data_IF_618452910114
#
_entry.id   IF_618452910114
#
_cell.length_a   1.000
_cell.length_b   1.000
_cell.length_c   1.000
_cell.angle_alpha   90.00
_cell.angle_beta   90.00
_cell.angle_gamma   90.00
#
_symmetry.space_group_name_H-M   'P 1'
#
loop_
_entity.id
_entity.type
_entity.pdbx_description
1 polymer ?
#
# COMPACT_ATOMS: atom_id res chain seq x y z
N UNK A 1 10.94 13.59 -25.23
CA UNK A 1 10.73 13.66 -23.90
C UNK A 1 10.83 12.46 -22.95
N UNK A 2 11.45 12.24 -22.07
CA UNK A 2 12.37 11.17 -21.92
C UNK A 2 10.93 10.52 -20.55
N UNK A 3 10.61 9.11 -20.79
CA UNK A 3 9.03 8.23 -19.90
C UNK A 3 9.37 8.38 -18.43
N UNK A 4 10.64 8.22 -18.24
CA UNK A 4 10.86 8.87 -16.22
C UNK A 4 10.21 9.99 -16.05
N UNK A 5 10.28 11.26 -17.08
CA UNK A 5 9.83 12.92 -16.52
C UNK A 5 8.51 12.78 -16.65
N UNK A 6 7.57 12.09 -17.51
CA UNK A 6 6.06 11.72 -17.31
C UNK A 6 5.66 11.08 -16.22
N UNK A 7 6.55 9.97 -16.04
CA UNK A 7 6.37 9.19 -14.79
C UNK A 7 6.02 10.14 -13.29
N UNK A 8 7.34 10.72 -13.28
CA UNK A 8 7.41 11.19 -11.93
C UNK A 8 6.79 12.33 -11.94
N UNK A 9 6.05 12.85 -12.98
CA UNK A 9 5.12 14.02 -12.64
C UNK A 9 4.08 13.41 -12.50
N UNK A 10 3.31 12.40 -13.08
CA UNK A 10 2.27 11.58 -12.29
C UNK A 10 1.49 11.41 -11.46
N UNK A 11 2.89 10.86 -10.54
CA UNK A 11 3.41 10.83 -9.10
C UNK A 11 3.51 11.98 -8.62
N UNK A 12 4.03 12.88 -8.83
CA UNK A 12 3.99 14.20 -7.95
C UNK A 12 2.27 15.32 -7.98
N UNK A 13 1.56 15.06 -9.20
CA UNK A 13 0.17 15.14 -9.07
C UNK A 13 -0.88 14.67 -8.03
N UNK A 14 -0.72 13.06 -8.18
CA UNK A 14 -1.39 12.43 -7.16
C UNK A 14 -0.90 12.73 -5.52
N UNK A 15 0.04 12.98 -5.14
CA UNK A 15 0.65 12.79 -4.18
C UNK A 15 0.00 14.51 -3.83
N UNK A 16 0.33 15.42 -4.76
CA UNK A 16 0.33 17.09 -4.70
C UNK A 16 -1.93 17.19 -4.23
N UNK A 17 -1.99 16.53 -4.89
CA UNK A 17 -4.07 16.17 -4.82
C UNK A 17 -3.83 15.76 -3.25
N UNK A 18 -3.42 14.71 -2.96
CA UNK A 18 -3.81 14.00 -1.97
C UNK A 18 -3.19 15.03 -0.62
N UNK A 19 -2.58 15.79 -0.60
CA UNK A 19 -1.94 16.33 0.52
C UNK A 19 -2.90 18.03 0.03
N UNK A 20 -3.25 18.94 -0.66
CA UNK A 20 -4.02 19.63 -1.14
C UNK A 20 -5.44 19.76 -0.68
N UNK A 21 -6.31 18.54 -1.30
CA UNK A 21 -7.28 18.61 -0.42
C UNK A 21 -7.45 16.89 0.88
N UNK A 22 -6.25 17.21 1.24
CA UNK A 22 -6.36 16.85 2.96
C UNK A 22 -6.81 15.28 2.81
N UNK A 23 -6.86 14.80 1.80
CA UNK A 23 -7.52 13.16 2.01
C UNK A 23 -7.24 12.16 3.05
N UNK A 24 -5.58 12.47 3.33
CA UNK A 24 -5.32 11.32 4.44
C UNK A 24 -5.30 11.85 6.09
N UNK A 25 -5.74 13.60 6.10
CA UNK A 25 -5.77 13.81 7.63
C UNK A 25 -7.59 13.42 8.08
N UNK A 26 -8.20 13.42 7.26
CA UNK A 26 -9.51 13.33 7.58
C UNK A 26 -9.84 12.01 7.54
N UNK A 27 -8.67 11.00 7.65
CA UNK A 27 -9.26 9.18 8.31
C UNK A 27 -8.62 9.31 9.50
N UNK A 28 -9.51 8.40 9.89
CA UNK A 28 -8.40 7.89 11.43
C UNK A 28 -7.15 6.72 10.35
N UNK A 29 -6.12 6.87 11.48
CA UNK A 29 -5.33 5.97 10.37
C UNK A 29 -5.74 4.56 10.47
N UNK A 30 -6.35 3.98 11.29
CA UNK A 30 -7.00 2.62 11.58
C UNK A 30 -8.24 2.39 10.33
N UNK A 31 -8.44 3.44 9.58
CA UNK A 31 -9.27 3.37 8.73
C UNK A 31 -8.05 3.63 7.50
N UNK A 32 -7.35 4.32 7.33
CA UNK A 32 -6.86 4.55 6.36
C UNK A 32 -6.00 3.41 5.59
N UNK A 33 -5.33 2.18 7.04
CA UNK A 33 -4.37 1.05 7.02
C UNK A 33 -6.15 0.26 6.27
N UNK A 34 -7.19 0.24 6.50
CA UNK A 34 -8.29 -0.94 6.22
C UNK A 34 -8.43 -0.25 5.19
N UNK A 35 -8.70 0.84 4.66
CA UNK A 35 -9.14 0.82 3.05
C UNK A 35 -7.46 0.66 2.61
N UNK A 36 -6.24 1.06 2.61
CA UNK A 36 -5.32 0.15 1.68
C UNK A 36 -4.85 -1.10 1.48
N UNK A 37 -5.77 -1.96 2.79
CA UNK A 37 -5.34 -3.09 2.58
C UNK A 37 -6.54 -3.85 1.74
N UNK A 38 -7.40 -3.37 1.53
CA UNK A 38 -8.81 -3.55 0.39
C UNK A 38 -8.65 -3.03 -0.96
N UNK A 39 -7.80 -2.57 -1.29
CA UNK A 39 -7.24 -1.21 -2.04
C UNK A 39 -6.20 -2.23 -2.88
N UNK A 40 -5.35 -2.61 -2.24
CA UNK A 40 -4.36 -3.86 -2.61
C UNK A 40 -4.67 -5.04 -2.47
N UNK A 41 -5.66 -5.48 -1.96
CA UNK A 41 -6.14 -6.99 -2.23
C UNK A 41 -7.10 -6.89 -3.54
N UNK A 42 -7.94 -5.61 -3.69
CA UNK A 42 -8.69 -5.76 -4.95
C UNK A 42 -8.14 -5.10 -6.62
N UNK A 43 -7.25 -4.04 -5.84
CA UNK A 43 -6.47 -4.14 -7.72
C UNK A 43 -5.19 -3.97 -8.02
N UNK A 44 -4.35 -4.58 -6.52
CA UNK A 44 -2.83 -4.66 -6.64
C UNK A 44 -2.81 -6.57 -6.38
N UNK A 45 -3.39 -7.22 -5.63
CA UNK A 45 -3.26 -8.29 -5.30
C UNK A 45 -3.36 -9.54 -6.98
N UNK A 46 -4.27 -9.30 -7.02
CA UNK A 46 -5.07 -10.22 -8.97
C UNK A 46 -3.55 -10.14 -10.02
N UNK A 47 -2.63 -8.62 -9.59
CA UNK A 47 -1.70 -8.75 -10.63
C UNK A 47 -0.47 -9.13 -10.84
N UNK A 48 -0.55 -10.09 -9.50
CA UNK A 48 0.99 -10.83 -9.15
C UNK A 48 0.23 -12.28 -9.47
N UNK A 49 1.70 -12.95 -10.60
CA UNK A 49 1.51 -14.27 -10.92
C UNK A 49 1.76 -15.40 -9.55
N UNK A 50 2.08 -14.92 -8.46
CA UNK A 50 2.29 -15.58 -7.37
C UNK A 50 1.40 -15.74 -6.31
N UNK A 51 1.27 -16.77 -5.27
CA UNK A 51 0.23 -16.65 -4.38
C UNK A 51 0.69 -15.52 -3.08
N UNK A 52 1.96 -15.07 -3.18
CA UNK A 52 2.53 -14.79 -1.85
C UNK A 52 1.88 -13.34 -1.33
N UNK A 53 1.53 -12.13 -2.00
CA UNK A 53 0.61 -11.09 -1.78
C UNK A 53 -0.43 -11.47 -1.41
N UNK A 54 -1.30 -12.50 -1.58
CA UNK A 54 -2.23 -12.60 -0.99
C UNK A 54 -2.11 -13.51 0.40
N UNK A 55 -1.22 -14.13 0.45
CA UNK A 55 -1.17 -14.88 2.12
C UNK A 55 -0.59 -13.64 3.15
N UNK A 56 -0.10 -12.49 2.69
CA UNK A 56 0.32 -11.55 3.29
C UNK A 56 -0.52 -10.81 3.76
N UNK A 57 -1.67 -10.53 2.76
CA UNK A 57 -2.61 -9.48 3.11
C UNK A 57 -3.57 -10.72 4.19
N UNK A 58 -3.68 -11.92 3.86
CA UNK A 58 -4.39 -12.64 5.04
C UNK A 58 -3.89 -12.53 6.53
N UNK A 59 -2.72 -12.31 6.18
CA UNK A 59 -1.75 -12.76 7.67
C UNK A 59 -2.05 -10.92 8.26
N UNK A 60 -1.49 -10.04 7.47
CA UNK A 60 -1.99 -8.80 8.12
C UNK A 60 -3.82 -8.07 8.89
N UNK A 61 -5.07 -8.98 7.58
CA UNK A 61 -6.01 -8.96 8.08
C UNK A 61 -6.18 -9.98 9.19
N UNK A 62 -5.29 -11.14 10.01
CA UNK A 62 -5.58 -11.66 10.92
C UNK A 62 -4.77 -11.29 12.05
N UNK A 63 -3.81 -10.32 11.78
CA UNK A 63 -3.33 -9.52 12.88
C UNK A 63 -3.93 -8.67 13.38
N UNK A 64 -4.47 -7.66 12.41
CA UNK A 64 -5.42 -6.51 12.85
C UNK A 64 -7.21 -6.98 13.45
N UNK A 65 -7.29 -8.36 13.35
CA UNK A 65 -8.22 -8.72 14.17
C UNK A 65 -7.94 -9.80 15.33
N UNK A 66 -6.43 -9.90 15.66
CA UNK A 66 -5.79 -10.40 17.02
C UNK A 66 -5.75 -11.75 16.74
N UNK A 67 -6.18 -12.20 15.59
CA UNK A 67 -6.31 -14.00 15.34
C UNK A 67 -4.77 -14.30 15.20
N UNK A 68 -3.47 -14.15 14.58
CA UNK A 68 -2.56 -14.31 15.00
C UNK A 68 -1.36 -13.12 15.86
N UNK A 69 -0.26 -13.33 16.58
CA UNK A 69 0.66 -12.51 17.15
C UNK A 69 1.53 -11.63 16.20
N UNK A 70 2.22 -10.94 17.27
CA UNK A 70 3.07 -10.15 16.16
C UNK A 70 4.12 -11.26 15.70
N UNK A 71 4.54 -12.08 16.73
CA UNK A 71 5.40 -13.14 16.48
C UNK A 71 5.32 -13.91 15.10
N UNK A 72 3.84 -14.49 14.85
CA UNK A 72 3.49 -14.88 13.56
C UNK A 72 3.38 -13.92 12.31
N UNK A 73 3.25 -12.66 12.35
CA UNK A 73 3.19 -12.08 11.53
C UNK A 73 4.86 -11.81 10.64
N UNK A 74 5.54 -11.52 12.46
CA UNK A 74 6.87 -10.94 11.84
C UNK A 74 7.88 -12.46 11.31
N UNK A 75 7.12 -13.48 11.85
CA UNK A 75 7.31 -14.79 10.92
C UNK A 75 7.28 -14.87 9.44
N UNK A 76 6.13 -14.45 8.92
CA UNK A 76 5.77 -14.26 7.30
C UNK A 76 6.01 -13.43 6.54
N UNK A 77 6.32 -11.97 7.22
CA UNK A 77 7.37 -10.82 7.22
C UNK A 77 9.08 -11.29 6.90
N UNK A 78 9.41 -12.12 7.19
CA UNK A 78 11.17 -12.99 7.44
C UNK A 78 10.76 -13.36 5.99
N UNK A 79 9.50 -14.01 5.69
CA UNK A 79 9.76 -15.14 4.24
C UNK A 79 9.61 -14.43 2.89
N UNK A 80 8.38 -13.20 3.19
CA UNK A 80 7.88 -12.00 2.17
C UNK A 80 9.34 -11.39 1.80
N UNK A 81 9.69 -10.98 2.96
CA UNK A 81 11.49 -10.22 2.22
C UNK A 81 12.09 -11.41 1.54
N UNK A 82 12.24 -12.71 2.30
CA UNK A 82 13.72 -13.25 0.97
C UNK A 82 12.89 -13.28 0.16
N UNK A 83 11.15 -13.72 -0.49
CA UNK A 83 11.04 -13.42 -1.62
C UNK A 83 11.02 -11.89 -2.31
N UNK A 84 10.62 -11.01 -2.11
CA UNK A 84 11.11 -9.68 -2.82
C UNK A 84 12.47 -9.61 -3.01
N UNK A 85 13.70 -9.91 -2.52
CA UNK A 85 15.16 -9.88 -2.86
C UNK A 85 15.54 -10.57 -4.15
N UNK A 86 14.31 -11.38 -4.58
CA UNK A 86 14.96 -12.80 -5.87
C UNK A 86 13.98 -12.42 -6.68
N UNK A 87 12.55 -11.58 -6.77
CA UNK A 87 11.66 -11.16 -7.46
C UNK A 87 12.23 -9.72 -8.15
N UNK A 88 11.79 -9.47 -9.37
CA UNK A 88 12.53 -8.31 -10.66
C UNK A 88 11.00 -7.83 -10.93
N UNK A 89 10.94 -6.57 -11.45
CA UNK A 89 9.86 -5.78 -12.26
C UNK A 89 8.42 -5.72 -11.33
N UNK A 90 7.51 -5.50 -11.66
CA UNK A 90 6.04 -5.79 -11.37
C UNK A 90 5.77 -6.28 -10.05
N UNK A 91 6.54 -7.87 -9.99
CA UNK A 91 6.05 -8.85 -9.06
C UNK A 91 6.86 -8.27 -7.91
N UNK A 92 8.07 -7.61 -7.93
CA UNK A 92 8.84 -7.02 -6.97
C UNK A 92 8.23 -5.74 -6.23
N UNK A 93 7.25 -5.18 -7.25
CA UNK A 93 6.65 -4.19 -6.88
C UNK A 93 5.65 -4.00 -6.02
N UNK A 94 4.73 -5.34 -6.56
CA UNK A 94 3.58 -5.80 -5.13
C UNK A 94 4.26 -6.54 -4.26
N UNK A 95 5.05 -7.14 -4.16
CA UNK A 95 5.67 -7.43 -2.73
C UNK A 95 6.24 -7.13 -2.22
N UNK A 96 6.59 -5.50 -2.64
CA UNK A 96 7.36 -4.48 -2.09
C UNK A 96 5.85 -4.03 -0.90
N UNK A 97 4.65 -3.98 -1.81
CA UNK A 97 3.16 -3.47 -1.37
C UNK A 97 3.21 -3.83 -0.16
N UNK A 98 2.63 -5.69 -0.16
CA UNK A 98 2.17 -6.70 0.68
C UNK A 98 3.13 -6.47 1.88
N UNK A 99 4.39 -6.63 1.32
CA UNK A 99 5.08 -6.73 2.65
C UNK A 99 5.32 -5.59 3.62
N UNK A 100 4.86 -4.31 3.52
CA UNK A 100 4.55 -3.56 4.42
C UNK A 100 3.19 -3.82 5.49
N UNK A 101 2.48 -4.22 4.80
CA UNK A 101 1.34 -4.58 5.97
C UNK A 101 1.99 -5.34 6.98
N UNK A 102 3.09 -6.34 6.61
CA UNK A 102 3.34 -7.39 7.52
C UNK A 102 4.21 -6.73 8.69
N UNK A 103 4.77 -5.25 9.18
CA UNK A 103 5.12 -4.77 10.38
C UNK A 103 4.08 -4.31 11.04
N UNK A 104 4.16 -4.76 12.77
CA UNK A 104 3.30 -4.36 13.71
C UNK A 104 2.65 -3.18 13.65
N UNK A 105 3.51 -2.24 12.84
CA UNK A 105 2.94 -0.58 12.91
C UNK A 105 1.41 -0.49 12.35
N UNK A 106 1.13 -1.59 11.70
CA UNK A 106 -0.19 -0.99 10.73
C UNK A 106 -1.36 -1.58 11.66
N UNK A 107 -1.19 -2.02 13.47
CA UNK A 107 -2.22 -1.61 14.27
C UNK A 107 -1.92 -0.44 15.31
N UNK A 108 -1.45 0.23 14.80
CA UNK A 108 -1.30 1.37 15.39
C UNK A 108 -2.33 2.53 15.50
N UNK A 109 -2.61 3.04 16.88
CA UNK A 109 -3.68 4.06 16.54
C UNK A 109 -3.50 5.02 15.49
N UNK A 110 -2.60 5.61 15.82
CA UNK A 110 -2.14 6.72 15.12
C UNK A 110 -0.82 6.63 14.51
N UNK A 111 -0.23 7.52 13.66
CA UNK A 111 1.00 7.78 12.91
C UNK A 111 1.27 9.21 13.19
N UNK A 112 2.62 9.29 13.44
CA UNK A 112 3.33 11.04 12.49
C UNK A 112 3.00 10.99 10.92
N UNK A 113 2.15 12.37 11.06
CA UNK A 113 1.23 12.39 9.68
C UNK A 113 1.97 12.64 8.58
N UNK A 114 3.60 13.12 8.91
CA UNK A 114 4.48 13.07 7.86
C UNK A 114 5.63 12.00 7.64
N UNK A 115 5.21 10.84 8.48
CA UNK A 115 5.84 9.24 7.88
C UNK A 115 5.06 8.76 7.14
N UNK A 116 3.38 9.11 7.33
CA UNK A 116 2.27 8.63 6.49
C UNK A 116 2.53 8.83 4.85
N UNK A 117 2.67 10.49 4.45
CA UNK A 117 3.20 11.10 3.51
C UNK A 117 4.33 10.36 2.72
N UNK A 118 5.39 10.43 3.62
CA UNK A 118 6.49 9.62 3.08
C UNK A 118 6.01 8.70 2.35
N UNK A 119 5.64 7.64 3.49
CA UNK A 119 4.91 6.18 2.86
C UNK A 119 4.21 6.58 1.74
N UNK A 120 3.33 6.78 1.84
CA UNK A 120 2.32 7.41 0.68
C UNK A 120 2.86 8.10 -0.74
N UNK A 121 3.96 8.83 -0.85
CA UNK A 121 4.65 9.04 -1.62
C UNK A 121 5.64 7.77 -2.28
N UNK A 122 6.45 6.77 -2.03
CA UNK A 122 6.84 5.12 -2.21
C UNK A 122 5.41 4.46 -2.70
N UNK A 123 4.23 4.43 -1.70
CA UNK A 123 3.35 3.47 -2.28
C UNK A 123 3.08 3.76 -3.69
N UNK A 124 2.55 5.26 -4.26
CA UNK A 124 2.31 5.60 -5.37
C UNK A 124 3.66 5.37 -6.30
N UNK A 125 4.88 5.40 -6.18
CA UNK A 125 5.89 5.21 -7.00
C UNK A 125 5.98 3.52 -7.19
N UNK A 126 5.25 2.76 -6.63
CA UNK A 126 5.14 1.53 -6.44
C UNK A 126 3.66 1.26 -7.59
N UNK A 127 2.86 1.61 -7.16
CA UNK A 127 1.65 1.57 -8.02
C UNK A 127 2.24 1.76 -9.71
N UNK A 128 3.01 3.22 -9.70
CA UNK A 128 3.49 3.49 -11.10
C UNK A 128 3.88 2.35 -11.72
N UNK A 129 4.95 1.61 -10.83
CA UNK A 129 5.98 0.59 -11.43
C UNK A 129 5.24 -0.44 -12.06
N UNK A 130 4.18 -1.05 -10.84
CA UNK A 130 3.22 -1.91 -11.03
C UNK A 130 2.60 -1.77 -12.44
N UNK A 131 1.26 -0.49 -12.72
CA UNK A 131 0.62 -0.01 -14.16
C UNK A 131 0.23 1.05 -13.56
N UNK A 132 0.68 1.79 -15.04
CA UNK A 132 0.56 3.39 -14.54
C UNK A 132 -0.78 4.08 -14.33
N UNK A 133 -2.20 3.31 -14.80
CA UNK A 133 -3.41 3.60 -14.41
C UNK A 133 -3.52 3.45 -12.64
N UNK A 134 -2.86 2.70 -12.06
CA UNK A 134 -3.31 2.51 -10.68
C UNK A 134 -3.40 3.55 -9.70
N UNK A 135 -2.28 4.76 -9.83
CA UNK A 135 -2.06 6.00 -9.18
C UNK A 135 -3.46 6.88 -9.71
N UNK A 136 -4.49 6.70 -10.67
CA UNK A 136 -5.42 7.07 -10.87
C UNK A 136 -7.09 6.82 -10.17
N UNK A 137 -6.63 5.49 -10.21
CA UNK A 137 -7.71 4.52 -9.52
C UNK A 137 -7.71 4.58 -7.97
N UNK A 138 -6.28 4.76 -7.50
CA UNK A 138 -5.94 4.77 -6.20
C UNK A 138 -6.57 6.09 -5.43
N UNK A 139 -6.30 7.36 -5.92
CA UNK A 139 -6.97 8.77 -6.02
C UNK A 139 -8.71 8.44 -6.11
N UNK A 140 -9.21 8.23 -6.77
CA UNK A 140 -10.61 8.16 -7.50
C UNK A 140 -11.38 7.18 -6.30
N UNK A 141 -10.84 5.87 -5.77
CA UNK A 141 -11.10 5.29 -4.60
C UNK A 141 -10.83 5.86 -3.28
N UNK A 142 -9.94 6.74 -2.92
CA UNK A 142 -9.97 7.19 -1.80
C UNK A 142 -10.87 8.04 -1.60
N UNK A 143 -11.54 8.71 -2.58
CA UNK A 143 -12.19 9.85 -2.72
C UNK A 143 -13.73 9.53 -2.61
N UNK A 144 -13.46 8.03 -3.02
CA UNK A 144 -15.19 7.93 -2.62
C UNK A 144 -15.27 6.89 -1.47
N UNK A 145 -14.25 6.64 -1.03
CA UNK A 145 -14.10 6.12 0.82
C UNK A 145 -14.10 6.99 1.65
N UNK A 146 -13.57 8.73 1.39
CA UNK A 146 -13.88 9.95 2.46
C UNK A 146 -15.62 10.07 2.21
N UNK A 147 -15.83 10.40 0.83
CA UNK A 147 -17.47 10.28 0.58
C UNK A 147 -18.25 9.85 1.30
N UNK A 148 -17.95 8.17 1.76
CA UNK A 148 -19.30 7.39 1.85
C UNK A 148 -18.69 7.25 3.72
N UNK A 149 -17.68 7.62 3.67
CA UNK A 149 -17.48 7.79 5.25
C UNK A 149 -18.32 8.44 6.60
#
# INVERSE_FOLDING_TARGET
MSYKKVSKSKIINAYDKIRELKLIESIPYTELIKFLILFVEIEIAPLSNGNDPKIDLDYAKRFLSGKITAKKLHTREKYAWANYEILEGKEKSVQRITVSFLFPRVAEKSRLLGDIYEELFLYLELLYEIEDVLCDRFIAALENFISSS
#
